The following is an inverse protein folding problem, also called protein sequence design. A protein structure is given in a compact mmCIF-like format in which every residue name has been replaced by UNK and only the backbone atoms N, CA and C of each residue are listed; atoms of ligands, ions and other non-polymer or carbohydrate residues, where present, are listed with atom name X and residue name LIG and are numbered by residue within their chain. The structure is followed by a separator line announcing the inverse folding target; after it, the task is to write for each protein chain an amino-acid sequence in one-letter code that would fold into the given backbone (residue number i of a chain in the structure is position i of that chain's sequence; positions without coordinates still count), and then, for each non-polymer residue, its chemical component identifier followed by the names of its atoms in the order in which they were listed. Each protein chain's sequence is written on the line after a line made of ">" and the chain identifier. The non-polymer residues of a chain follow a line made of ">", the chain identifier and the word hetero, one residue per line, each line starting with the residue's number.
data_IF_852394297014
#
_entry.id   IF_852394297014
#
_cell.length_a   1.000
_cell.length_b   1.000
_cell.length_c   1.000
_cell.angle_alpha   90.00
_cell.angle_beta   90.00
_cell.angle_gamma   90.00
#
_symmetry.space_group_name_H-M   'P 1'
#
loop_
_entity.id
_entity.type
_entity.pdbx_description
1 polymer ?
#
# COMPACT_ATOMS: atom_id res chain seq x y z
N UNK A 1 -2.87 36.10 19.94
CA UNK A 1 -4.13 37.00 19.71
C UNK A 1 -4.71 35.39 18.62
N UNK A 2 -5.34 34.75 19.68
CA UNK A 2 -6.20 33.52 18.80
C UNK A 2 -7.54 34.19 18.73
N UNK A 3 -7.89 34.60 17.33
CA UNK A 3 -9.41 34.72 16.95
C UNK A 3 -10.05 33.25 16.79
N UNK A 4 -11.41 33.32 17.38
CA UNK A 4 -12.40 31.85 17.27
C UNK A 4 -13.16 32.62 16.11
N UNK A 5 -12.78 32.47 14.95
CA UNK A 5 -13.38 32.51 13.86
C UNK A 5 -15.13 31.64 13.83
N UNK A 6 -15.96 32.28 13.68
CA UNK A 6 -17.55 31.43 14.01
C UNK A 6 -17.85 31.22 12.63
N UNK A 7 -17.97 30.14 12.17
CA UNK A 7 -18.53 29.56 10.78
C UNK A 7 -19.65 29.03 10.82
N UNK A 8 -20.63 29.90 10.27
CA UNK A 8 -22.04 29.17 9.76
C UNK A 8 -21.95 28.32 8.92
N UNK A 9 -22.44 26.80 9.66
CA UNK A 9 -23.03 25.92 8.82
C UNK A 9 -23.98 25.63 8.38
N UNK A 10 -24.70 24.71 7.74
CA UNK A 10 -25.87 24.04 7.72
C UNK A 10 -25.79 22.65 7.19
N UNK A 11 -27.43 22.11 7.98
CA UNK A 11 -26.81 20.56 7.98
C UNK A 11 -28.08 20.28 6.73
N UNK A 12 -27.57 18.73 6.28
CA UNK A 12 -28.43 18.50 4.93
C UNK A 12 -29.21 17.42 5.99
N UNK A 13 -30.79 17.20 4.93
CA UNK A 13 -31.80 16.23 5.54
C UNK A 13 -31.32 15.09 4.47
N UNK A 14 -32.00 14.29 5.12
CA UNK A 14 -32.13 12.76 4.37
C UNK A 14 -33.42 12.55 3.71
N UNK A 15 -33.45 11.40 3.23
CA UNK A 15 -34.58 11.07 2.41
C UNK A 15 -36.04 11.57 2.89
N UNK A 16 -36.01 10.98 4.37
CA UNK A 16 -37.01 11.23 5.04
C UNK A 16 -37.49 13.21 5.52
N UNK A 17 -36.75 13.81 4.85
CA UNK A 17 -36.25 15.53 5.67
C UNK A 17 -35.80 15.55 6.36
N UNK A 18 -35.44 14.40 7.53
CA UNK A 18 -34.71 14.48 8.67
C UNK A 18 -33.41 15.00 8.76
N UNK A 19 -32.48 15.49 9.61
CA UNK A 19 -31.11 15.85 9.89
C UNK A 19 -30.59 14.48 10.80
N UNK A 20 -29.85 13.86 10.24
CA UNK A 20 -29.36 12.31 10.64
C UNK A 20 -27.61 12.64 11.11
N UNK A 21 -26.87 12.57 11.74
CA UNK A 21 -25.35 12.40 12.78
C UNK A 21 -24.96 10.99 11.99
N UNK A 22 -23.90 11.80 11.24
CA UNK A 22 -22.39 10.82 9.97
C UNK A 22 -21.72 10.95 11.08
N UNK A 23 -20.60 9.42 11.56
CA UNK A 23 -19.48 9.22 12.12
C UNK A 23 -18.36 9.70 10.82
N UNK A 24 -17.00 10.32 11.46
CA UNK A 24 -16.65 10.56 10.27
C UNK A 24 -15.35 10.56 10.74
N UNK A 25 -14.05 10.34 10.29
CA UNK A 25 -12.38 10.46 11.10
C UNK A 25 -11.85 11.61 10.07
N UNK A 26 -11.41 12.51 11.39
CA UNK A 26 -10.63 13.95 10.78
C UNK A 26 -9.38 13.51 10.72
N UNK A 27 -8.96 14.00 8.86
CA UNK A 27 -7.92 13.58 8.78
C UNK A 27 -6.90 14.57 9.27
N UNK A 28 -5.18 14.57 9.68
CA UNK A 28 -4.45 15.30 10.00
C UNK A 28 -4.24 16.98 8.57
N UNK A 29 -3.94 17.35 9.29
CA UNK A 29 -3.36 19.22 8.68
C UNK A 29 -2.20 18.85 7.07
N UNK A 30 -1.38 17.37 7.25
CA UNK A 30 -0.40 16.96 6.56
C UNK A 30 -1.21 16.52 5.34
N UNK A 31 -2.04 15.55 5.99
CA UNK A 31 -2.81 15.11 5.26
C UNK A 31 -3.86 15.76 4.09
N UNK A 32 -4.47 16.97 4.61
CA UNK A 32 -4.91 17.62 3.70
C UNK A 32 -4.35 19.02 2.91
N UNK A 33 -2.91 18.74 3.55
CA UNK A 33 -2.27 20.10 2.65
C UNK A 33 -1.68 18.79 1.26
N UNK A 34 -0.91 17.73 1.56
CA UNK A 34 -0.70 16.89 0.47
C UNK A 34 -2.18 16.91 -0.63
N UNK A 35 -3.36 16.41 -0.21
CA UNK A 35 -4.70 16.08 -1.42
C UNK A 35 -4.88 17.75 -1.99
N UNK A 36 -4.59 19.08 -1.45
CA UNK A 36 -4.63 19.97 -2.21
C UNK A 36 -3.55 20.31 -2.86
N UNK A 37 -2.40 20.36 -2.52
CA UNK A 37 -1.14 19.79 -3.81
C UNK A 37 -0.91 18.57 -4.67
N UNK A 38 -1.52 17.94 -4.36
CA UNK A 38 -2.43 17.01 -5.70
C UNK A 38 -3.21 17.37 -6.27
N UNK A 39 -4.32 18.05 -5.96
CA UNK A 39 -5.25 18.61 -6.90
C UNK A 39 -4.75 20.30 -7.88
N UNK A 40 -3.63 20.11 -7.26
CA UNK A 40 -3.62 21.51 -8.17
C UNK A 40 -2.36 21.29 -8.79
N UNK A 41 -2.24 20.23 -9.47
CA UNK A 41 -0.98 19.57 -10.56
C UNK A 41 -1.74 19.34 -12.21
N UNK A 42 -2.90 20.17 -12.05
CA UNK A 42 -3.11 20.20 -13.41
C UNK A 42 -2.33 21.69 -14.32
N UNK A 43 -1.46 21.34 -14.65
CA UNK A 43 -0.25 22.96 -15.39
C UNK A 43 0.57 22.04 -16.06
N UNK A 44 0.60 21.30 -17.52
CA UNK A 44 1.43 21.57 -18.89
C UNK A 44 2.77 21.38 -17.97
N UNK A 45 2.97 20.19 -18.10
CA UNK A 45 4.85 20.09 -19.24
C UNK A 45 4.84 18.22 -19.35
N UNK A 46 5.01 17.78 -19.84
CA UNK A 46 5.45 16.54 -20.27
C UNK A 46 6.76 16.51 -19.98
N UNK A 47 7.28 14.99 -19.20
CA UNK A 47 9.20 15.08 -19.14
C UNK A 47 9.59 14.96 -20.33
N UNK A 48 11.15 15.85 -20.28
CA UNK A 48 11.81 15.33 -21.69
C UNK A 48 12.30 14.19 -21.85
N UNK A 49 11.96 13.65 -23.35
CA UNK A 49 11.94 12.11 -23.73
C UNK A 49 13.65 12.32 -23.62
N UNK A 50 14.52 11.14 -23.21
CA UNK A 50 15.95 10.74 -23.68
C UNK A 50 15.70 10.67 -25.09
N UNK A 51 17.28 11.15 -25.92
CA UNK A 51 17.29 10.51 -27.31
C UNK A 51 17.17 9.00 -27.32
N UNK A 52 16.45 8.57 -28.71
CA UNK A 52 16.74 7.13 -29.56
C UNK A 52 17.80 7.23 -30.45
N UNK A 53 18.39 6.46 -30.33
CA UNK A 53 18.92 5.61 -31.75
C UNK A 53 18.68 4.05 -31.81
N UNK A 54 18.11 3.90 -32.86
CA UNK A 54 18.33 2.54 -33.46
C UNK A 54 17.54 1.59 -33.33
N UNK A 55 16.73 1.61 -35.04
CA UNK A 55 16.12 0.07 -35.96
C UNK A 55 15.17 -0.95 -35.33
N UNK A 56 14.31 -1.20 -36.33
CA UNK A 56 13.62 -1.72 -37.20
C UNK A 56 12.44 -2.49 -36.36
N UNK A 57 10.96 -1.90 -37.12
CA UNK A 57 10.01 -3.14 -37.26
C UNK A 57 10.18 -4.46 -37.54
N UNK A 58 8.89 -5.83 -37.52
CA UNK A 58 7.68 -5.86 -37.71
C UNK A 58 6.68 -6.76 -36.87
N UNK A 59 5.36 -7.00 -36.81
CA UNK A 59 4.14 -6.66 -36.24
C UNK A 59 3.47 -8.11 -35.74
N UNK A 60 2.15 -8.00 -34.83
CA UNK A 60 1.35 -8.59 -34.02
C UNK A 60 1.78 -9.32 -32.61
N UNK A 61 1.46 -9.40 -31.97
CA UNK A 61 -0.14 -9.30 -32.08
C UNK A 61 -1.01 -9.36 -30.35
N UNK A 62 -2.37 -9.65 -30.42
CA UNK A 62 -2.67 -10.03 -29.28
C UNK A 62 -2.62 -9.72 -27.62
N UNK A 63 -3.57 -8.82 -27.22
CA UNK A 63 -3.80 -9.11 -25.49
C UNK A 63 -4.78 -8.23 -24.64
N UNK A 64 -5.83 -7.65 -25.90
CA UNK A 64 -6.45 -6.94 -24.97
C UNK A 64 -7.68 -7.94 -24.09
N UNK A 65 -7.47 -8.17 -22.73
CA UNK A 65 -8.81 -9.15 -21.74
C UNK A 65 -8.89 -7.69 -20.56
N UNK A 66 -9.36 -6.64 -20.96
CA UNK A 66 -10.43 -5.96 -20.07
C UNK A 66 -11.75 -7.11 -19.43
N UNK A 67 -11.53 -7.66 -18.34
CA UNK A 67 -12.59 -9.00 -17.84
C UNK A 67 -13.47 -8.18 -17.14
N UNK A 68 -14.88 -7.56 -18.07
CA UNK A 68 -15.84 -6.81 -17.61
C UNK A 68 -16.41 -7.73 -16.88
N UNK A 69 -16.61 -7.99 -15.34
CA UNK A 69 -17.34 -9.32 -14.92
C UNK A 69 -17.88 -8.57 -13.57
N UNK A 70 -18.76 -7.24 -13.53
CA UNK A 70 -20.00 -7.93 -12.49
C UNK A 70 -20.77 -8.01 -12.57
N UNK A 71 -21.74 -8.91 -12.64
CA UNK A 71 -23.07 -8.71 -13.17
C UNK A 71 -24.14 -8.08 -11.62
N UNK A 72 -25.08 -7.21 -12.49
CA UNK A 72 -26.24 -6.55 -12.06
C UNK A 72 -27.15 -7.51 -11.26
N UNK A 73 -26.91 -7.52 -9.61
CA UNK A 73 -27.83 -8.28 -8.91
C UNK A 73 -29.00 -7.07 -8.04
N UNK A 74 -30.35 -6.85 -8.94
CA UNK A 74 -31.02 -6.00 -7.77
C UNK A 74 -31.50 -6.90 -6.26
N UNK A 75 -30.96 -6.01 -5.40
CA UNK A 75 -30.54 -6.36 -4.14
C UNK A 75 -32.01 -6.01 -3.45
N UNK A 76 -32.49 -6.93 -3.19
CA UNK A 76 -33.91 -7.15 -2.23
C UNK A 76 -34.24 -6.00 -1.59
N UNK A 77 -35.25 -5.71 -1.58
CA UNK A 77 -35.89 -4.64 0.07
C UNK A 77 -35.63 -5.54 1.29
N UNK A 78 -34.85 -4.93 2.33
CA UNK A 78 -35.12 -5.67 3.72
C UNK A 78 -35.85 -4.52 4.17
N UNK A 79 -37.22 -5.25 4.08
CA UNK A 79 -38.14 -4.21 4.98
C UNK A 79 -37.84 -4.24 6.15
N UNK A 80 -37.86 -2.62 6.62
CA UNK A 80 -37.21 -2.57 7.38
C UNK A 80 -38.92 -2.32 8.55
N UNK A 81 -39.02 -2.72 9.74
CA UNK A 81 -39.40 -2.53 10.87
C UNK A 81 -39.66 -1.34 11.43
N UNK A 82 -40.72 -0.63 11.33
CA UNK A 82 -40.82 0.85 11.51
C UNK A 82 -41.54 0.73 13.31
N UNK A 83 -40.25 1.45 13.73
CA UNK A 83 -40.25 1.81 15.27
C UNK A 83 -41.63 2.93 15.06
N UNK A 84 -42.49 3.12 15.13
CA UNK A 84 -43.51 4.43 15.11
C UNK A 84 -43.37 4.65 16.72
N UNK A 85 -42.46 5.78 17.08
CA UNK A 85 -42.68 6.43 18.35
C UNK A 85 -44.21 7.39 17.75
N UNK A 86 -45.06 6.85 18.20
CA UNK A 86 -46.05 7.33 18.78
C UNK A 86 -46.39 8.74 19.97
N UNK A 87 -45.86 9.83 19.41
CA UNK A 87 -46.29 10.71 20.90
C UNK A 87 -47.57 10.51 20.98
N UNK A 88 -48.32 9.75 22.01
CA UNK A 88 -49.23 10.73 22.81
C UNK A 88 -50.09 9.34 24.25
N UNK A 89 -49.45 9.49 25.25
CA UNK A 89 -50.85 9.58 26.20
C UNK A 89 -50.23 8.30 26.97
N UNK A 90 -50.27 8.15 28.63
CA UNK A 90 -50.21 7.50 29.62
C UNK A 90 -49.24 6.66 30.22
N UNK A 91 -48.80 7.26 31.32
CA UNK A 91 -48.51 6.19 32.41
C UNK A 91 -47.12 4.90 32.65
N UNK A 92 -46.32 4.66 33.43
CA UNK A 92 -45.14 4.41 33.48
C UNK A 92 -45.00 2.76 33.53
N UNK A 93 -43.73 2.24 32.63
CA UNK A 93 -43.08 1.02 32.48
C UNK A 93 -41.50 1.14 31.94
N UNK A 94 -40.91 1.80 32.93
CA UNK A 94 -39.68 2.60 32.70
C UNK A 94 -38.52 1.20 33.02
N UNK A 95 -38.71 0.10 32.17
CA UNK A 95 -38.03 -1.41 32.39
C UNK A 95 -37.65 -1.75 30.98
N UNK A 96 -38.55 -1.58 30.06
CA UNK A 96 -38.14 -2.68 29.17
C UNK A 96 -37.92 -2.29 27.64
N UNK A 97 -37.18 -0.73 27.20
CA UNK A 97 -36.79 -0.26 26.49
C UNK A 97 -34.94 -0.05 26.74
N UNK A 98 -34.23 -0.84 27.51
CA UNK A 98 -33.21 -0.75 27.83
C UNK A 98 -32.38 -1.99 27.24
N UNK A 99 -33.23 -2.88 26.69
CA UNK A 99 -32.78 -3.88 26.09
C UNK A 99 -32.71 -4.71 25.14
N UNK A 100 -33.37 -3.52 24.06
CA UNK A 100 -32.67 -4.00 22.71
C UNK A 100 -31.32 -3.21 22.10
N UNK A 101 -30.99 -2.05 22.72
CA UNK A 101 -29.53 -1.49 23.03
C UNK A 101 -28.61 -2.45 23.53
N UNK A 102 -28.79 -2.96 24.48
CA UNK A 102 -27.99 -4.09 25.65
C UNK A 102 -27.49 -5.19 24.21
N UNK A 103 -28.60 -5.43 23.55
CA UNK A 103 -28.70 -6.63 22.70
C UNK A 103 -27.39 -6.34 21.44
N UNK A 104 -27.77 -4.87 21.21
CA UNK A 104 -26.59 -4.68 19.98
C UNK A 104 -25.21 -4.41 20.21
N UNK A 105 -25.06 -4.11 21.25
CA UNK A 105 -24.07 -3.77 22.01
C UNK A 105 -22.90 -5.06 22.34
N UNK A 106 -23.86 -6.07 22.88
CA UNK A 106 -23.57 -7.18 23.05
C UNK A 106 -22.72 -7.71 21.80
N UNK A 107 -23.20 -7.44 20.30
CA UNK A 107 -23.15 -8.27 19.16
C UNK A 107 -22.12 -7.48 18.56
N UNK A 108 -21.73 -6.22 18.92
CA UNK A 108 -20.83 -5.58 18.80
C UNK A 108 -19.66 -6.20 19.26
N UNK A 109 -19.46 -6.23 20.41
CA UNK A 109 -18.54 -6.40 21.22
C UNK A 109 -17.66 -8.03 20.93
N UNK A 110 -18.76 -8.60 20.70
CA UNK A 110 -18.47 -10.21 20.39
C UNK A 110 -18.08 -9.88 18.47
N UNK A 111 -18.31 -8.98 17.73
CA UNK A 111 -17.93 -8.92 16.43
C UNK A 111 -16.48 -8.62 16.46
N UNK A 112 -16.32 -7.13 17.54
CA UNK A 112 -14.72 -6.64 17.42
C UNK A 112 -13.99 -7.85 18.18
N UNK A 113 -14.58 -8.41 19.35
CA UNK A 113 -13.74 -9.61 19.56
C UNK A 113 -12.68 -10.39 18.87
N UNK A 114 -14.19 -11.36 17.50
CA UNK A 114 -13.78 -11.88 17.06
C UNK A 114 -12.50 -11.09 15.08
N UNK A 115 -12.55 -9.76 15.50
CA UNK A 115 -11.42 -8.66 14.71
C UNK A 115 -10.20 -8.67 15.38
N UNK A 116 -10.00 -8.59 16.62
CA UNK A 116 -9.10 -8.91 17.67
C UNK A 116 -8.17 -10.29 17.77
N UNK A 117 -9.00 -10.93 17.78
CA UNK A 117 -8.56 -12.35 17.38
C UNK A 117 -7.89 -12.99 16.14
N UNK A 118 -8.72 -11.85 15.17
CA UNK A 118 -7.42 -12.74 13.69
C UNK A 118 -6.14 -11.16 13.36
N UNK A 119 -6.44 -10.16 13.81
CA UNK A 119 -5.46 -9.10 13.98
C UNK A 119 -4.12 -9.32 14.13
N UNK A 120 -4.04 -10.33 15.00
CA UNK A 120 -2.51 -11.29 15.62
C UNK A 120 -2.22 -12.16 14.30
N UNK A 121 -3.04 -13.26 13.98
CA UNK A 121 -2.27 -14.14 12.94
C UNK A 121 -2.32 -12.92 11.55
N UNK A 122 -2.82 -12.52 11.51
CA UNK A 122 -2.37 -11.50 9.97
C UNK A 122 -0.94 -10.60 10.09
N UNK A 123 -0.74 -10.09 11.75
CA UNK A 123 0.40 -9.71 11.80
C UNK A 123 1.76 -10.78 11.46
N UNK A 124 1.52 -12.01 12.01
CA UNK A 124 2.36 -13.12 12.31
C UNK A 124 2.73 -13.60 10.77
N UNK A 125 1.68 -13.84 10.14
CA UNK A 125 1.53 -13.71 8.35
C UNK A 125 2.52 -12.96 7.80
N UNK A 126 2.66 -11.74 7.97
CA UNK A 126 2.64 -10.51 7.81
C UNK A 126 4.76 -10.85 8.01
N UNK A 127 4.54 -11.16 9.40
CA UNK A 127 6.31 -10.61 10.51
C UNK A 127 6.66 -12.12 9.10
N UNK A 128 6.02 -13.28 9.01
CA UNK A 128 6.79 -14.75 7.91
C UNK A 128 7.24 -14.17 6.60
N UNK A 129 6.58 -13.33 6.07
CA UNK A 129 6.37 -12.90 4.86
C UNK A 129 7.66 -12.11 5.05
N UNK A 130 7.92 -10.79 5.70
CA UNK A 130 8.79 -10.22 5.61
C UNK A 130 9.89 -10.89 5.69
N UNK A 131 10.29 -11.76 6.70
CA UNK A 131 11.55 -12.73 7.32
C UNK A 131 12.23 -13.52 5.76
N UNK A 132 11.08 -14.13 5.26
CA UNK A 132 11.50 -14.69 3.88
C UNK A 132 11.94 -13.62 2.89
N UNK A 133 11.32 -12.37 2.93
CA UNK A 133 12.08 -11.61 1.54
C UNK A 133 13.42 -11.20 2.55
N UNK A 134 13.85 -10.72 3.62
CA UNK A 134 15.34 -10.16 3.95
C UNK A 134 15.55 -11.88 3.62
N UNK A 135 15.64 -12.92 4.33
CA UNK A 135 16.45 -13.93 3.33
C UNK A 135 16.72 -13.92 2.13
N UNK A 136 15.63 -13.66 1.08
CA UNK A 136 15.97 -14.09 -0.30
C UNK A 136 16.71 -12.36 -0.40
N UNK A 137 16.60 -11.15 0.09
CA UNK A 137 17.91 -10.49 -0.23
C UNK A 137 19.34 -10.31 0.39
N UNK A 138 19.48 -11.32 1.94
CA UNK A 138 20.45 -11.97 2.37
C UNK A 138 20.92 -12.96 1.03
N UNK A 139 20.47 -13.98 0.55
CA UNK A 139 20.90 -14.12 -0.52
C UNK A 139 21.80 -14.07 -1.68
N UNK A 140 20.51 -13.12 -2.20
CA UNK A 140 21.15 -12.36 -3.13
C UNK A 140 22.00 -11.69 -3.16
N UNK A 141 22.46 -11.25 -1.82
CA UNK A 141 23.62 -10.33 -1.50
C UNK A 141 24.64 -10.99 -1.49
N UNK A 142 24.49 -11.82 -1.02
CA UNK A 142 25.61 -12.87 -0.46
C UNK A 142 26.15 -13.34 -1.69
N UNK A 143 25.54 -13.66 -2.93
CA UNK A 143 25.85 -14.45 -4.16
C UNK A 143 26.54 -13.19 -4.91
N UNK A 144 26.02 -12.22 -4.88
CA UNK A 144 26.59 -10.62 -5.36
C UNK A 144 28.15 -10.86 -5.20
N UNK A 145 28.18 -10.40 -3.60
CA UNK A 145 29.81 -10.68 -3.35
C UNK A 145 30.64 -11.51 -3.57
N UNK A 146 30.13 -12.66 -3.23
CA UNK A 146 30.87 -14.15 -3.80
C UNK A 146 31.03 -13.47 -5.01
N UNK A 147 30.64 -13.09 -6.27
CA UNK A 147 30.70 -12.61 -7.46
C UNK A 147 32.41 -12.27 -7.87
N UNK A 148 31.88 -10.41 -7.28
CA UNK A 148 32.95 -9.99 -7.11
C UNK A 148 33.94 -10.43 -6.33
N UNK A 149 34.48 -10.82 -5.17
CA UNK A 149 35.09 -11.53 -4.55
C UNK A 149 36.04 -12.97 -5.85
N UNK A 150 35.37 -13.03 -6.14
CA UNK A 150 35.81 -14.26 -7.78
C UNK A 150 36.40 -13.53 -8.44
N UNK A 151 36.10 -12.26 -9.14
CA UNK A 151 36.50 -11.75 -9.88
C UNK A 151 37.59 -10.67 -9.63
N UNK A 152 38.06 -10.32 -8.66
CA UNK A 152 39.09 -9.69 -8.02
C UNK A 152 39.95 -10.45 -7.88
N UNK A 153 39.53 -11.94 -7.03
CA UNK A 153 40.59 -13.42 -7.79
C UNK A 153 41.32 -13.35 -8.64
N UNK A 154 40.70 -13.31 -9.55
CA UNK A 154 41.07 -13.86 -11.20
C UNK A 154 41.78 -12.76 -11.62
N UNK A 155 41.47 -10.88 -10.84
CA UNK A 155 41.80 -10.06 -11.62
C UNK A 155 43.11 -10.45 -10.81
N UNK A 156 43.30 -10.17 -9.73
CA UNK A 156 44.44 -10.14 -8.76
C UNK A 156 45.19 -11.66 -9.71
N UNK A 157 44.85 -12.68 -9.91
CA UNK A 157 45.92 -13.69 -10.16
C UNK A 157 46.51 -13.27 -11.67
N UNK A 158 45.49 -12.59 -12.53
CA UNK A 158 45.92 -12.51 -13.99
C UNK A 158 47.31 -11.49 -13.92
N UNK A 159 46.65 -10.73 -13.20
CA UNK A 159 47.98 -9.22 -13.14
C UNK A 159 49.16 -10.00 -12.63
N UNK A 160 48.98 -11.31 -11.64
CA UNK A 160 49.87 -11.70 -10.89
C UNK A 160 50.99 -12.22 -11.90
N UNK A 161 50.20 -13.30 -12.62
CA UNK A 161 50.97 -13.88 -13.93
C UNK A 161 51.60 -13.35 -14.78
N UNK A 162 51.21 -12.17 -15.53
CA UNK A 162 51.39 -11.28 -16.70
C UNK A 162 52.82 -10.86 -15.49
N UNK A 163 52.78 -10.10 -14.65
CA UNK A 163 54.27 -9.99 -13.92
C UNK A 163 55.28 -11.17 -14.08
N UNK A 164 54.97 -11.96 -13.72
CA UNK A 164 55.77 -13.18 -13.34
C UNK A 164 56.43 -13.24 -15.08
N UNK A 165 55.37 -13.44 -15.85
CA UNK A 165 55.70 -13.62 -17.53
C UNK A 165 56.53 -12.56 -18.07
N UNK A 166 56.71 -11.15 -17.91
CA UNK A 166 57.54 -10.10 -17.76
C UNK A 166 58.84 -10.94 -17.22
N UNK A 167 58.58 -10.99 -15.95
CA UNK A 167 59.85 -10.75 -15.54
C UNK A 167 61.61 -11.64 -15.83
N UNK A 168 60.20 -13.06 -15.81
CA UNK A 168 61.02 -14.52 -16.98
C UNK A 168 61.05 -14.05 -18.02
N UNK A 169 60.96 -13.56 -19.24
CA UNK A 169 61.10 -12.97 -20.54
C UNK A 169 61.92 -12.11 -20.11
N UNK A 170 62.32 -11.26 -19.35
CA UNK A 170 63.49 -10.10 -19.03
C UNK A 170 64.32 -10.99 -18.88
N UNK A 171 64.71 -12.02 -17.97
CA UNK A 171 65.88 -12.76 -17.63
C UNK A 171 66.02 -13.28 -18.23
N UNK A 172 65.48 -14.02 -19.21
CA UNK A 172 65.83 -15.00 -20.56
C UNK A 172 66.24 -14.07 -21.60
N UNK A 173 65.95 -12.70 -21.44
CA UNK A 173 66.45 -12.01 -22.86
C UNK A 173 67.94 -11.45 -22.24
N UNK A 174 67.74 -11.03 -20.91
CA UNK A 174 69.06 -10.89 -20.32
C UNK A 174 70.17 -11.81 -20.46
N UNK A 175 69.82 -13.21 -19.97
CA UNK A 175 70.89 -14.38 -20.62
C UNK A 175 71.17 -14.78 -21.80
N UNK A 176 69.66 -14.03 -22.63
CA UNK A 176 70.72 -14.48 -24.03
C UNK A 176 72.00 -13.02 -24.79
N UNK A 177 71.85 -11.89 -23.96
CA UNK A 177 72.48 -10.98 -24.30
C UNK A 177 74.16 -11.42 -23.60
N UNK A 178 74.09 -12.30 -22.93
CA UNK A 178 75.58 -12.33 -21.99
C UNK A 178 76.48 -13.50 -22.66
#
# INVERSE_FOLDING_TARGET
>A
MGGSTSKKVSFGLDENEKVTVIEGVKLSDDVLQRMRDAEGSESTKPPPSPPEPGQKQPPSESGSKTLAFFHRAPIGRPTVLTCSHAVHAAAPTELDHLTPALLIEKGKTHEEQGKAKTLPADLDAWAKQLENKEKELASISSFYKQQLEILDKKNLENYKQTAEQYNEAASKAEDDIR
#
